data_IF_514461173743
#
_entry.id   IF_514461173743
#
_cell.length_a   1.000
_cell.length_b   1.000
_cell.length_c   1.000
_cell.angle_alpha   90.00
_cell.angle_beta   90.00
_cell.angle_gamma   90.00
#
_symmetry.space_group_name_H-M   'P 1'
#
loop_
_entity.id
_entity.type
_entity.pdbx_description
1 polymer ?
#
# COMPACT_ATOMS: atom_id res chain seq x y z
N UNK A 1 -21.26 -27.17 4.46
CA UNK A 1 -20.58 -26.36 5.27
C UNK A 1 -20.94 -25.31 5.22
N UNK A 2 -20.81 -24.45 6.46
CA UNK A 2 -20.88 -23.09 6.46
C UNK A 2 -19.18 -22.20 6.48
N UNK A 3 -19.96 -20.81 5.85
CA UNK A 3 -18.88 -20.30 5.82
C UNK A 3 -17.95 -19.46 7.43
N UNK A 4 -16.94 -19.31 7.53
CA UNK A 4 -16.81 -18.35 9.13
C UNK A 4 -17.57 -16.93 9.10
N UNK A 5 -17.90 -16.84 10.25
CA UNK A 5 -18.52 -15.58 10.42
C UNK A 5 -17.01 -14.42 11.20
N UNK A 6 -17.33 -13.60 10.54
CA UNK A 6 -15.83 -12.76 11.55
C UNK A 6 -16.91 -11.50 12.43
N UNK A 7 -16.90 -11.59 13.55
CA UNK A 7 -16.94 -10.07 14.33
C UNK A 7 -15.87 -9.08 14.26
N UNK A 8 -16.79 -8.01 13.94
CA UNK A 8 -16.46 -6.48 14.12
C UNK A 8 -15.51 -6.02 14.87
N UNK A 9 -15.96 -6.72 16.40
CA UNK A 9 -15.19 -6.16 17.65
C UNK A 9 -13.94 -6.82 17.68
N UNK A 10 -13.23 -6.60 17.17
CA UNK A 10 -11.99 -6.71 17.68
C UNK A 10 -11.08 -5.80 18.51
N UNK A 11 -11.04 -4.61 18.73
CA UNK A 11 -10.53 -3.38 19.72
C UNK A 11 -9.17 -2.90 18.71
N UNK A 12 -9.39 -3.21 17.43
CA UNK A 12 -8.65 -2.08 16.90
C UNK A 12 -9.08 -1.25 16.32
N UNK A 13 -8.24 -0.24 15.65
CA UNK A 13 -8.43 0.67 15.18
C UNK A 13 -8.27 0.74 13.71
N UNK A 14 -9.21 1.02 13.06
CA UNK A 14 -9.14 0.59 11.55
C UNK A 14 -9.95 1.46 10.61
N UNK A 15 -9.07 2.04 9.56
CA UNK A 15 -9.83 3.01 8.59
C UNK A 15 -10.38 2.59 7.24
N UNK A 16 -11.19 3.45 6.60
CA UNK A 16 -11.79 2.70 5.33
C UNK A 16 -10.67 3.16 4.23
N UNK A 17 -10.44 2.00 3.29
CA UNK A 17 -8.97 2.01 2.26
C UNK A 17 -9.63 3.52 1.11
N UNK A 18 -10.56 3.65 1.16
CA UNK A 18 -10.35 4.51 -0.01
C UNK A 18 -10.89 6.22 0.91
N UNK A 19 -11.52 6.14 2.05
CA UNK A 19 -11.93 7.13 2.35
C UNK A 19 -10.19 8.13 3.40
N UNK A 20 -9.84 7.10 4.27
CA UNK A 20 -9.24 7.01 5.32
C UNK A 20 -9.78 7.16 6.63
N UNK A 21 -11.04 7.77 6.80
CA UNK A 21 -11.93 7.48 7.40
C UNK A 21 -12.39 6.00 9.00
N UNK A 22 -12.31 6.81 9.98
CA UNK A 22 -12.75 5.25 10.85
C UNK A 22 -13.54 4.75 10.53
N UNK A 23 -13.31 3.76 10.52
CA UNK A 23 -14.63 2.59 10.62
C UNK A 23 -15.15 2.17 11.72
N UNK A 24 -16.39 2.10 12.08
CA UNK A 24 -17.43 1.94 12.96
C UNK A 24 -18.42 0.27 13.01
N UNK A 25 -19.12 0.24 13.40
CA UNK A 25 -19.73 -1.14 13.80
C UNK A 25 -20.78 -0.49 12.89
N UNK A 26 -21.03 -1.55 12.04
CA UNK A 26 -22.60 -0.70 11.35
C UNK A 26 -23.65 -1.23 12.49
N UNK A 27 -24.76 -0.60 12.74
CA UNK A 27 -25.98 -0.34 13.80
C UNK A 27 -26.98 -1.52 13.05
N UNK A 28 -27.19 -2.91 13.87
CA UNK A 28 -27.60 -3.91 13.69
C UNK A 28 -27.39 -5.08 12.84
N UNK A 29 -25.89 -4.74 12.47
CA UNK A 29 -25.17 -6.08 12.00
C UNK A 29 -23.80 -6.33 13.27
N UNK A 30 -23.39 -7.44 13.29
CA UNK A 30 -21.87 -7.71 14.04
C UNK A 30 -21.10 -8.06 13.29
N UNK A 31 -21.28 -7.88 12.02
CA UNK A 31 -20.11 -8.14 10.48
C UNK A 31 -19.61 -7.25 9.71
N UNK A 32 -20.19 -5.90 9.89
CA UNK A 32 -19.94 -4.92 9.18
C UNK A 32 -19.86 -3.63 10.19
N UNK A 33 -18.46 -3.20 9.11
CA UNK A 33 -17.53 -2.01 9.70
C UNK A 33 -18.46 -0.71 8.41
N UNK A 34 -18.68 0.46 8.82
CA UNK A 34 -18.67 1.45 7.91
C UNK A 34 -18.17 2.86 8.55
N UNK A 35 -17.47 3.64 7.06
CA UNK A 35 -17.26 4.86 7.26
C UNK A 35 -18.19 5.98 7.22
N UNK A 36 -18.35 6.84 7.78
CA UNK A 36 -18.89 8.17 7.15
C UNK A 36 -19.64 8.47 5.89
N UNK A 37 -19.02 7.58 4.82
CA UNK A 37 -19.26 7.96 3.46
C UNK A 37 -20.21 6.84 3.08
N UNK A 38 -20.37 5.81 3.99
CA UNK A 38 -21.22 4.36 4.20
C UNK A 38 -20.60 3.76 2.85
N UNK A 39 -19.49 3.07 2.90
CA UNK A 39 -18.66 2.31 2.58
C UNK A 39 -18.98 1.23 3.54
N UNK A 40 -18.85 0.13 3.49
CA UNK A 40 -19.28 -1.53 4.22
C UNK A 40 -18.43 -2.09 4.06
N UNK A 41 -18.03 -2.92 5.33
CA UNK A 41 -16.71 -3.80 4.36
C UNK A 41 -17.27 -4.99 6.15
N UNK A 42 -17.07 -6.47 5.46
CA UNK A 42 -16.63 -7.75 6.29
C UNK A 42 -14.96 -7.26 6.64
N UNK A 43 -14.91 -8.27 7.53
CA UNK A 43 -12.90 -8.12 7.82
C UNK A 43 -12.06 -8.74 6.58
N UNK A 44 -13.07 -9.73 6.18
CA UNK A 44 -11.84 -10.02 4.66
C UNK A 44 -12.10 -9.19 3.74
N UNK A 45 -13.13 -8.62 3.84
CA UNK A 45 -13.46 -7.37 2.73
C UNK A 45 -12.26 -6.30 2.37
N UNK A 46 -12.47 -5.89 4.09
CA UNK A 46 -11.42 -4.86 4.35
C UNK A 46 -10.09 -5.25 4.36
N UNK A 47 -9.76 -6.66 4.80
CA UNK A 47 -8.36 -7.02 3.99
C UNK A 47 -8.17 -6.89 2.94
N UNK A 48 -8.70 -7.27 2.25
CA UNK A 48 -8.81 -7.22 0.72
C UNK A 48 -8.63 -5.79 -0.20
N UNK A 49 -9.50 -4.79 0.89
CA UNK A 49 -9.53 -3.33 0.45
C UNK A 49 -8.30 -2.69 0.49
N UNK A 50 -7.64 -3.53 1.79
CA UNK A 50 -6.60 -2.51 2.41
C UNK A 50 -5.35 -2.99 1.66
N UNK A 51 -5.21 -4.46 1.29
CA UNK A 51 -4.42 -5.02 0.62
C UNK A 51 -4.41 -4.03 -1.00
N UNK A 52 -5.16 -4.07 -1.58
CA UNK A 52 -5.23 -3.48 -2.68
C UNK A 52 -4.87 -2.08 -2.50
N UNK A 53 -5.58 -1.24 -1.26
CA UNK A 53 -4.71 0.07 -1.28
C UNK A 53 -3.66 0.78 -1.06
N UNK A 54 -2.96 -0.74 -0.05
CA UNK A 54 -1.53 -0.02 0.17
C UNK A 54 -0.84 -0.53 -1.36
N UNK A 55 -0.91 -1.47 -1.83
CA UNK A 55 0.00 -1.76 -3.34
C UNK A 55 -0.30 -0.95 -4.24
N UNK A 56 -1.45 -0.26 -4.32
CA UNK A 56 -1.72 1.21 -4.73
C UNK A 56 -0.68 2.76 -4.62
N UNK A 57 -0.44 2.77 -3.40
CA UNK A 57 -0.21 3.73 -2.80
C UNK A 57 1.63 3.12 -2.71
N UNK A 58 2.26 2.33 -3.21
CA UNK A 58 3.39 1.83 -2.60
C UNK A 58 4.06 1.78 -4.06
N UNK A 59 2.44 1.78 -5.26
CA UNK A 59 3.09 1.99 -6.92
C UNK A 59 3.44 3.49 -6.82
N UNK A 60 2.40 4.35 -6.38
CA UNK A 60 2.37 5.83 -6.64
C UNK A 60 4.21 6.23 -5.81
N UNK A 61 4.03 5.60 -5.12
CA UNK A 61 5.38 5.99 -4.36
C UNK A 61 6.40 5.83 -5.03
N UNK A 62 6.69 4.67 -5.08
CA UNK A 62 7.72 3.92 -6.01
C UNK A 62 7.81 4.92 -7.64
N UNK A 63 6.81 5.36 -8.26
CA UNK A 63 6.63 5.93 -9.57
C UNK A 63 7.30 7.96 -8.97
N UNK A 64 7.20 8.51 -8.28
CA UNK A 64 7.41 9.24 -7.61
C UNK A 64 8.94 9.32 -7.22
N UNK A 65 9.67 8.36 -6.60
CA UNK A 65 10.99 7.97 -6.35
C UNK A 65 11.70 8.34 -7.18
N UNK A 66 11.01 7.18 -8.83
CA UNK A 66 11.54 7.18 -10.37
C UNK A 66 11.88 8.78 -11.03
N UNK A 67 10.85 9.43 -10.24
CA UNK A 67 10.83 10.81 -10.98
C UNK A 67 12.08 11.71 -10.07
N UNK A 68 12.47 11.27 -8.91
CA UNK A 68 13.29 11.81 -8.39
C UNK A 68 14.41 12.04 -8.09
N UNK A 69 14.69 10.60 -8.77
CA UNK A 69 15.86 10.23 -9.15
C UNK A 69 16.06 11.11 -10.28
N UNK A 70 15.25 10.93 -11.54
CA UNK A 70 15.82 11.73 -12.19
C UNK A 70 15.77 13.38 -12.40
N UNK A 71 15.32 13.47 -11.27
CA UNK A 71 15.52 15.03 -11.01
C UNK A 71 16.70 15.55 -10.80
N UNK A 72 17.23 14.49 -9.23
CA UNK A 72 18.53 14.92 -9.05
C UNK A 72 19.59 14.66 -9.91
N UNK A 73 18.97 13.56 -10.61
CA UNK A 73 20.66 13.24 -11.45
C UNK A 73 20.83 14.97 -12.99
N UNK A 74 18.89 15.54 -13.24
CA UNK A 74 19.62 16.45 -13.71
C UNK A 74 20.07 17.90 -13.13
N UNK A 75 19.74 18.01 -11.83
CA UNK A 75 20.32 18.33 -10.49
C UNK A 75 22.34 18.97 -10.95
N UNK A 76 22.16 17.35 -10.52
CA UNK A 76 24.15 16.76 -10.47
C UNK A 76 24.39 17.32 -11.86
N UNK A 77 23.75 17.00 -12.88
CA UNK A 77 24.38 17.63 -14.38
C UNK A 77 24.74 18.92 -14.49
N UNK A 78 23.92 19.75 -13.85
CA UNK A 78 23.78 21.07 -13.81
C UNK A 78 25.21 21.97 -12.97
N UNK A 79 25.38 21.41 -11.91
CA UNK A 79 26.64 21.10 -10.84
C UNK A 79 27.70 21.15 -10.88
N UNK A 80 28.22 19.89 -12.18
CA UNK A 80 29.39 19.34 -12.14
C UNK A 80 30.56 20.11 -12.89
N UNK A 81 30.15 21.06 -13.38
CA UNK A 81 31.35 22.05 -14.20
C UNK A 81 31.27 22.86 -12.70
N UNK A 82 30.64 23.69 -12.29
CA UNK A 82 30.94 24.99 -10.87
C UNK A 82 31.01 24.14 -9.44
N UNK A 83 30.11 23.42 -9.13
CA UNK A 83 30.41 22.17 -7.35
C UNK A 83 30.21 20.83 -8.11
N UNK A 84 31.56 20.19 -8.27
CA UNK A 84 31.55 19.04 -8.45
C UNK A 84 31.70 17.73 -7.14
N UNK A 85 31.74 18.35 -6.13
CA UNK A 85 31.38 17.62 -5.30
C UNK A 85 29.97 17.65 -4.77
N UNK A 86 29.45 18.29 -4.63
CA UNK A 86 27.78 18.39 -4.80
C UNK A 86 27.07 17.79 -5.57
N UNK A 87 27.20 18.19 -6.95
CA UNK A 87 27.09 16.66 -8.22
C UNK A 87 27.48 15.53 -7.36
N UNK A 88 28.56 15.22 -7.28
CA UNK A 88 28.79 13.82 -6.76
C UNK A 88 28.07 13.05 -5.73
N UNK A 89 27.85 14.23 -4.50
CA UNK A 89 26.86 13.98 -3.53
C UNK A 89 25.57 13.26 -4.01
N UNK A 90 25.61 14.21 -4.93
CA UNK A 90 23.57 14.19 -5.86
C UNK A 90 23.33 12.93 -6.26
N UNK A 91 24.44 12.49 -7.31
CA UNK A 91 24.45 11.21 -8.00
C UNK A 91 24.41 9.96 -7.21
N UNK A 92 24.91 10.19 -5.90
CA UNK A 92 24.94 8.87 -4.49
C UNK A 92 23.30 8.95 -4.19
N UNK A 93 23.18 10.09 -3.83
CA UNK A 93 21.72 10.32 -3.46
C UNK A 93 20.53 9.32 -4.52
N UNK A 94 20.99 9.76 -5.97
CA UNK A 94 20.20 9.19 -6.76
C UNK A 94 20.05 8.03 -6.78
N UNK A 95 21.71 7.12 -6.71
CA UNK A 95 21.51 5.82 -6.76
C UNK A 95 20.55 5.45 -5.55
N UNK A 96 20.87 5.68 -4.23
CA UNK A 96 19.92 5.45 -3.52
C UNK A 96 18.53 4.77 -3.51
N UNK A 97 18.00 6.21 -4.05
CA UNK A 97 17.12 6.04 -4.53
C UNK A 97 16.41 5.30 -5.50
N UNK A 98 17.13 5.01 -6.76
CA UNK A 98 17.34 3.81 -7.86
C UNK A 98 16.76 2.19 -6.90
N UNK A 99 17.60 2.11 -6.08
CA UNK A 99 17.63 0.78 -4.93
C UNK A 99 16.44 1.23 -3.96
N UNK A 100 16.20 2.00 -3.73
CA UNK A 100 14.71 1.68 -2.87
C UNK A 100 13.76 1.72 -3.82
N UNK A 101 13.23 2.25 -5.24
CA UNK A 101 12.51 2.16 -6.02
C UNK A 101 12.41 0.57 -6.62
N UNK A 102 13.87 -0.21 -6.40
CA UNK A 102 13.81 -1.29 -6.86
C UNK A 102 13.04 -2.38 -5.78
N UNK A 103 13.75 -2.21 -4.50
CA UNK A 103 13.25 -3.24 -3.36
C UNK A 103 11.69 -2.89 -3.12
N UNK A 104 11.20 -1.41 -3.33
CA UNK A 104 9.11 -1.49 -3.25
C UNK A 104 8.48 -2.22 -4.67
N UNK A 105 8.78 -1.85 -5.88
CA UNK A 105 8.85 -3.11 -7.03
C UNK A 105 8.18 -4.12 -7.02
N UNK A 106 9.90 -4.45 -6.15
CA UNK A 106 9.95 -5.95 -5.90
C UNK A 106 8.77 -6.74 -4.69
N UNK A 107 8.15 -5.80 -3.94
CA UNK A 107 7.27 -6.29 -2.53
C UNK A 107 6.47 -6.44 -3.35
N UNK A 108 5.60 -5.59 -4.75
CA UNK A 108 4.39 -5.80 -5.22
C UNK A 108 4.68 -7.20 -5.96
N UNK A 109 5.88 -7.12 -6.62
CA UNK A 109 5.85 -8.18 -7.91
C UNK A 109 5.88 -9.60 -7.26
N UNK A 110 6.55 -9.97 -5.97
CA UNK A 110 6.41 -11.45 -4.88
C UNK A 110 5.00 -11.15 -4.59
N UNK A 111 4.04 -10.36 -4.36
CA UNK A 111 2.96 -10.58 -3.61
C UNK A 111 3.02 -10.80 -2.23
N UNK A 112 3.79 -9.71 -1.60
CA UNK A 112 3.70 -9.69 -0.31
C UNK A 112 2.23 -9.32 0.00
N UNK A 113 2.01 -8.37 -0.57
CA UNK A 113 0.75 -7.93 -0.22
C UNK A 113 -0.08 -8.32 -1.27
N UNK A 114 -1.31 -8.86 -0.08
CA UNK A 114 -2.30 -9.99 -0.80
C UNK A 114 -3.84 -9.38 -1.25
N UNK A 115 -3.66 -9.54 -2.33
CA UNK A 115 -4.98 -8.96 -2.72
C UNK A 115 -6.12 -9.80 -3.65
N UNK A 116 -5.80 -11.03 -3.03
CA UNK A 116 -7.17 -11.47 -3.07
C UNK A 116 -8.08 -12.15 -2.76
N UNK A 117 -9.71 -12.42 -2.37
CA UNK A 117 -10.82 -12.17 -1.19
C UNK A 117 -9.83 -13.24 -0.56
N UNK A 118 -10.15 -13.20 1.00
CA UNK A 118 -9.82 -14.33 1.81
C UNK A 118 -10.92 -15.87 1.40
N UNK A 119 -11.60 -15.47 1.04
CA UNK A 119 -12.90 -17.02 0.46
C UNK A 119 -12.30 -18.03 -0.39
N UNK A 120 -10.99 -17.53 -1.55
CA UNK A 120 -10.21 -18.26 -1.86
C UNK A 120 -9.29 -19.07 -1.37
N UNK A 121 -9.00 -18.91 -0.15
CA UNK A 121 -8.38 -19.52 0.77
C UNK A 121 -9.10 -20.58 1.45
N UNK A 122 -10.39 -20.45 1.42
CA UNK A 122 -11.23 -21.58 2.30
C UNK A 122 -11.12 -22.27 1.24
N UNK A 123 -11.69 -21.84 -0.02
CA UNK A 123 -12.06 -23.24 -1.03
C UNK A 123 -10.69 -24.15 -1.26
N UNK A 124 -9.38 -23.42 -1.65
CA UNK A 124 -8.26 -24.12 -1.33
C UNK A 124 -8.04 -25.27 -0.44
N UNK A 125 -8.69 -24.69 0.76
CA UNK A 125 -8.62 -26.16 2.18
C UNK A 125 -9.44 -26.79 2.15
N UNK A 126 -10.39 -26.35 1.23
CA UNK A 126 -11.57 -27.71 1.05
C UNK A 126 -10.88 -28.87 0.44
N UNK A 127 -10.30 -28.47 -0.54
CA UNK A 127 -9.80 -29.65 -1.13
C UNK A 127 -8.33 -30.21 -0.58
#
# INVERSE_FOLDING_TARGET
MNEPEFNTDTGLALSCPPCGENLTAVPGSEELLGCPANHQYTLPTLLFGQSMRASALIEAGARLLEEQERLVRAIATQLWESQSLAAFKLEGQADRLRETTGALRQIITEGVLQSQPLKEVHGTSAN
#
